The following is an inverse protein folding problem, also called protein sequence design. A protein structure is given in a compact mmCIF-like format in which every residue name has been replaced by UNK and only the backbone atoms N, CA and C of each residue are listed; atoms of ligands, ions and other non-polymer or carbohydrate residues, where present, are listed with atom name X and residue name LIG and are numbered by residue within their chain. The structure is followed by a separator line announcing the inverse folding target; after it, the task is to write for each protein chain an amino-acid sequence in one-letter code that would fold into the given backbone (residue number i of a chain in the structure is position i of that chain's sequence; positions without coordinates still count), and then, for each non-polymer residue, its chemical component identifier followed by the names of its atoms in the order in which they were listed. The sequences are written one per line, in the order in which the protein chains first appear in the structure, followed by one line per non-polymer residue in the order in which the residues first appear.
data_IF_416050705646
#
_entry.id   IF_416050705646
#
_cell.length_a   1.000
_cell.length_b   1.000
_cell.length_c   1.000
_cell.angle_alpha   90.00
_cell.angle_beta   90.00
_cell.angle_gamma   90.00
#
_symmetry.space_group_name_H-M   'P 1'
#
loop_
_entity.id
_entity.type
_entity.pdbx_description
1 polymer ?
#
# COMPACT_ATOMS: atom_id res chain seq x y z
N UNK A 1 -16.15 57.21 38.03
CA UNK A 1 -16.78 57.05 38.50
C UNK A 1 -17.80 56.68 37.64
N UNK A 2 -18.68 55.48 37.98
CA UNK A 2 -19.58 54.84 37.65
C UNK A 2 -19.96 54.15 36.26
N UNK A 3 -20.75 53.23 35.75
CA UNK A 3 -21.50 51.89 36.41
C UNK A 3 -21.71 50.31 35.34
N UNK A 4 -21.24 50.34 35.33
CA UNK A 4 -21.51 48.61 35.30
C UNK A 4 -22.46 48.02 34.46
N UNK A 5 -22.57 46.60 34.25
CA UNK A 5 -23.65 45.60 33.87
C UNK A 5 -24.44 45.58 32.85
N UNK A 6 -24.24 44.70 31.62
CA UNK A 6 -24.60 42.91 31.78
C UNK A 6 -25.72 42.64 32.58
N UNK A 7 -26.17 41.57 32.00
CA UNK A 7 -27.29 40.59 32.18
C UNK A 7 -28.75 40.48 31.19
N UNK A 8 -28.76 40.01 30.36
CA UNK A 8 -29.48 38.34 30.70
C UNK A 8 -31.07 38.51 30.84
N UNK A 9 -32.05 37.67 30.08
CA UNK A 9 -33.12 36.98 30.27
C UNK A 9 -33.99 36.79 29.07
N UNK A 10 -34.25 35.94 28.06
CA UNK A 10 -34.61 34.86 28.31
C UNK A 10 -36.04 35.01 27.87
N UNK A 11 -36.07 33.79 27.09
CA UNK A 11 -38.13 32.95 26.89
C UNK A 11 -39.08 34.01 25.42
N UNK A 12 -39.03 33.41 24.85
CA UNK A 12 -39.97 32.21 23.96
C UNK A 12 -41.56 32.94 24.36
N UNK A 13 -41.63 32.86 23.23
CA UNK A 13 -43.38 32.42 22.31
C UNK A 13 -43.81 32.31 20.99
N UNK A 14 -43.33 31.69 20.40
CA UNK A 14 -44.41 30.81 20.45
C UNK A 14 -45.62 30.65 19.98
N UNK A 15 -46.30 30.46 18.51
CA UNK A 15 -47.33 30.33 18.51
C UNK A 15 -48.02 31.19 16.93
N UNK A 16 -47.79 30.85 15.66
CA UNK A 16 -48.92 31.13 14.59
C UNK A 16 -48.29 29.46 13.98
N UNK A 17 -48.44 28.89 13.62
CA UNK A 17 -48.61 27.56 12.61
C UNK A 17 -50.04 27.78 11.96
N UNK A 18 -50.33 27.93 11.10
CA UNK A 18 -52.14 27.92 10.61
C UNK A 18 -51.80 27.98 8.90
N UNK A 19 -52.18 26.94 8.42
CA UNK A 19 -51.82 26.64 6.81
C UNK A 19 -50.80 26.86 5.53
N UNK A 20 -50.00 25.91 5.42
CA UNK A 20 -49.86 26.00 4.14
C UNK A 20 -49.06 24.37 4.15
N UNK A 21 -50.10 23.75 3.20
CA UNK A 21 -49.41 22.07 2.92
C UNK A 21 -48.33 22.69 2.06
N UNK A 22 -47.27 21.80 2.33
CA UNK A 22 -46.05 22.07 1.33
C UNK A 22 -45.06 23.10 1.49
N UNK A 23 -44.31 22.53 2.23
CA UNK A 23 -42.81 23.41 1.98
C UNK A 23 -41.83 21.81 2.55
N UNK A 24 -41.82 21.25 1.78
CA UNK A 24 -40.43 20.19 1.79
C UNK A 24 -39.55 21.33 2.29
N UNK A 25 -39.01 20.70 3.51
CA UNK A 25 -37.88 20.98 4.47
C UNK A 25 -36.55 20.09 3.68
N UNK A 26 -35.54 20.66 2.68
CA UNK A 26 -34.65 19.86 2.33
C UNK A 26 -33.91 21.22 2.24
N UNK A 27 -33.36 21.59 3.38
CA UNK A 27 -31.90 22.06 3.61
C UNK A 27 -30.96 20.35 4.35
N UNK A 28 -30.71 19.26 3.52
CA UNK A 28 -29.83 18.17 4.17
C UNK A 28 -28.70 18.48 3.33
N UNK A 29 -27.53 18.63 4.33
CA UNK A 29 -26.76 18.78 4.05
C UNK A 29 -26.36 17.58 2.96
N UNK A 30 -25.05 17.73 2.00
CA UNK A 30 -24.93 16.96 1.59
C UNK A 30 -24.06 16.09 1.97
N UNK A 31 -25.02 14.89 1.89
CA UNK A 31 -24.57 13.29 2.46
C UNK A 31 -23.62 12.30 1.46
N UNK A 32 -22.93 11.90 2.16
CA UNK A 32 -21.75 11.03 1.61
C UNK A 32 -22.50 9.87 1.79
N UNK A 33 -22.09 9.35 0.39
CA UNK A 33 -22.17 7.17 0.06
C UNK A 33 -21.47 6.75 -0.53
N UNK A 34 -21.96 5.63 -0.78
CA UNK A 34 -20.80 4.76 -1.50
C UNK A 34 -21.78 3.80 -2.40
N UNK A 35 -20.84 3.60 -3.48
CA UNK A 35 -21.83 2.55 -4.56
C UNK A 35 -22.07 1.48 -4.03
N UNK A 36 -22.92 0.65 -3.61
CA UNK A 36 -23.01 -0.82 -3.26
C UNK A 36 -23.77 -1.50 -3.87
N UNK A 37 -23.48 -2.57 -4.84
CA UNK A 37 -24.02 -3.59 -5.16
C UNK A 37 -24.38 -5.07 -4.56
N UNK A 38 -25.36 -5.33 -4.56
CA UNK A 38 -26.04 -6.49 -3.60
C UNK A 38 -24.46 -7.80 -3.84
N UNK A 39 -24.31 -7.80 -5.56
CA UNK A 39 -23.41 -9.04 -5.59
C UNK A 39 -22.09 -8.20 -6.07
N UNK A 40 -21.34 -7.32 -5.77
CA UNK A 40 -20.47 -6.72 -5.75
C UNK A 40 -20.53 -6.11 -7.23
N UNK A 41 -21.45 -6.17 -8.12
CA UNK A 41 -20.92 -5.92 -9.46
C UNK A 41 -20.97 -4.37 -9.35
N UNK A 42 -22.05 -3.90 -10.74
CA UNK A 42 -21.63 -2.15 -11.05
C UNK A 42 -23.30 -1.24 -10.52
N UNK A 43 -23.25 -0.28 -10.89
CA UNK A 43 -24.61 0.71 -9.94
C UNK A 43 -24.49 1.40 -11.57
N UNK A 44 -25.92 1.44 -12.24
CA UNK A 44 -26.25 2.13 -12.89
C UNK A 44 -26.87 3.57 -12.84
N UNK A 45 -26.02 4.44 -13.44
CA UNK A 45 -26.64 6.12 -13.02
C UNK A 45 -27.19 6.26 -14.28
N UNK A 46 -28.59 6.97 -14.19
CA UNK A 46 -30.20 7.09 -14.88
C UNK A 46 -29.84 9.36 -15.10
N UNK A 47 -29.82 9.16 -16.06
CA UNK A 47 -30.53 11.12 -16.39
C UNK A 47 -31.83 11.08 -15.15
N UNK A 48 -32.73 10.35 -15.20
CA UNK A 48 -33.86 11.17 -14.42
C UNK A 48 -33.95 9.65 -13.55
N UNK A 49 -34.67 10.19 -11.88
CA UNK A 49 -35.42 9.11 -11.09
C UNK A 49 -36.32 8.00 -11.53
N UNK A 50 -35.80 6.95 -12.93
CA UNK A 50 -36.92 5.92 -13.22
C UNK A 50 -35.42 5.04 -14.36
N UNK A 51 -35.99 4.31 -14.31
CA UNK A 51 -35.12 2.43 -14.78
C UNK A 51 -35.53 2.92 -16.43
N UNK A 52 -36.16 3.35 -16.70
CA UNK A 52 -36.41 3.92 -17.99
C UNK A 52 -36.09 4.51 -18.21
N UNK A 53 -35.64 5.64 -17.56
CA UNK A 53 -34.13 6.85 -18.08
C UNK A 53 -32.71 6.58 -18.92
N UNK A 54 -32.65 7.29 -19.60
CA UNK A 54 -31.09 7.11 -20.36
C UNK A 54 -30.16 7.04 -19.02
N UNK A 55 -29.40 6.00 -19.69
CA UNK A 55 -28.62 5.70 -18.83
C UNK A 55 -26.83 6.79 -19.28
N UNK A 56 -26.91 7.02 -18.39
CA UNK A 56 -25.30 7.71 -18.20
C UNK A 56 -23.86 6.88 -18.09
N UNK A 57 -24.11 6.27 -17.32
CA UNK A 57 -23.15 5.15 -17.80
C UNK A 57 -23.32 4.29 -16.12
N UNK A 58 -22.30 3.22 -15.91
CA UNK A 58 -22.29 2.40 -14.93
C UNK A 58 -20.68 2.34 -13.57
N UNK A 59 -21.26 2.12 -12.78
CA UNK A 59 -20.37 2.37 -11.84
C UNK A 59 -19.69 1.46 -10.99
N UNK A 60 -18.51 1.49 -10.53
CA UNK A 60 -18.34 0.02 -9.67
C UNK A 60 -18.57 0.27 -8.18
N UNK A 61 -18.59 -0.80 -7.79
CA UNK A 61 -18.95 -0.72 -6.07
C UNK A 61 -17.60 -0.04 -5.25
N UNK A 62 -17.82 0.64 -3.94
CA UNK A 62 -17.36 1.14 -3.33
C UNK A 62 -16.18 2.90 -3.89
N UNK A 63 -17.23 3.03 -5.10
CA UNK A 63 -16.99 4.59 -5.06
C UNK A 63 -18.06 5.97 -4.02
N UNK A 64 -17.07 6.58 -4.09
CA UNK A 64 -17.35 7.62 -3.37
C UNK A 64 -18.89 8.41 -4.06
N UNK A 65 -19.81 8.99 -3.59
CA UNK A 65 -20.59 10.02 -4.20
C UNK A 65 -21.56 10.59 -3.00
N UNK A 66 -21.47 12.20 -3.71
CA UNK A 66 -22.55 13.05 -2.83
C UNK A 66 -23.55 12.90 -3.22
N UNK A 67 -24.31 12.34 -2.10
CA UNK A 67 -26.24 12.57 -2.22
C UNK A 67 -26.82 14.18 -2.49
N UNK A 68 -27.14 14.42 -3.26
CA UNK A 68 -27.65 16.20 -3.29
C UNK A 68 -29.39 16.37 -3.42
N UNK A 69 -30.09 15.27 -3.80
CA UNK A 69 -31.55 15.32 -3.12
C UNK A 69 -32.15 13.43 -3.39
N UNK A 70 -33.29 13.69 -2.83
CA UNK A 70 -33.74 12.01 -2.93
C UNK A 70 -35.07 11.87 -2.65
N UNK A 71 -35.80 11.39 -4.20
CA UNK A 71 -37.05 11.34 -4.68
C UNK A 71 -37.19 10.10 -4.75
N UNK A 72 -38.07 9.39 -3.45
CA UNK A 72 -38.76 8.23 -3.53
C UNK A 72 -37.06 6.91 -3.19
N UNK A 73 -37.49 6.08 -4.24
CA UNK A 73 -36.47 5.13 -4.02
C UNK A 73 -35.22 5.43 -5.08
N UNK A 74 -34.80 6.75 -5.64
CA UNK A 74 -34.27 7.16 -5.78
C UNK A 74 -33.15 8.40 -5.80
N UNK A 75 -31.69 8.23 -5.48
CA UNK A 75 -30.81 9.70 -5.29
C UNK A 75 -30.52 10.49 -6.37
N UNK A 76 -30.49 12.03 -6.56
CA UNK A 76 -29.66 12.30 -7.13
C UNK A 76 -28.14 12.60 -6.23
N UNK A 77 -27.46 12.27 -7.54
CA UNK A 77 -26.13 11.93 -7.10
C UNK A 77 -24.84 12.66 -8.23
N UNK A 78 -23.71 13.16 -6.89
CA UNK A 78 -22.60 13.90 -7.71
C UNK A 78 -21.89 13.16 -7.48
N UNK A 79 -20.93 12.72 -8.51
CA UNK A 79 -19.71 12.11 -8.34
C UNK A 79 -18.18 12.80 -8.36
N UNK A 80 -18.38 14.10 -8.74
CA UNK A 80 -17.58 14.63 -9.50
C UNK A 80 -17.46 15.29 -10.95
N UNK A 81 -16.53 16.45 -11.21
CA UNK A 81 -16.36 16.80 -12.49
C UNK A 81 -17.49 16.36 -13.67
N UNK A 82 -18.60 17.00 -13.05
CA UNK A 82 -19.96 17.70 -14.00
C UNK A 82 -21.02 16.27 -14.01
N UNK A 83 -20.02 15.05 -13.06
CA UNK A 83 -21.33 13.82 -13.49
C UNK A 83 -22.24 13.64 -12.21
N UNK A 84 -23.38 14.58 -12.54
CA UNK A 84 -24.40 14.05 -11.90
C UNK A 84 -25.21 13.19 -12.67
N UNK A 85 -26.20 13.02 -11.75
CA UNK A 85 -27.62 11.41 -12.39
C UNK A 85 -28.42 10.96 -11.56
N UNK A 86 -29.09 9.79 -11.43
CA UNK A 86 -29.73 9.57 -10.27
C UNK A 86 -29.44 8.22 -10.07
N UNK A 87 -29.37 7.58 -9.14
CA UNK A 87 -29.28 6.20 -8.43
C UNK A 87 -30.01 5.97 -7.97
N UNK A 88 -31.14 4.18 -7.73
CA UNK A 88 -31.56 3.90 -6.70
C UNK A 88 -30.77 3.77 -5.42
N UNK A 89 -31.57 4.27 -4.52
CA UNK A 89 -31.27 4.54 -2.72
C UNK A 89 -30.35 2.73 -2.29
N UNK A 90 -31.39 1.87 -2.82
CA UNK A 90 -31.13 0.08 -2.77
C UNK A 90 -29.40 -0.13 -3.31
N UNK A 91 -28.68 0.63 -4.07
CA UNK A 91 -27.75 0.69 -4.62
C UNK A 91 -26.42 1.32 -4.12
N UNK A 92 -27.00 1.86 -3.54
CA UNK A 92 -26.13 3.34 -2.23
C UNK A 92 -25.91 2.61 -0.97
N UNK A 93 -24.51 2.40 -0.36
CA UNK A 93 -24.71 2.16 0.84
C UNK A 93 -24.56 3.73 1.51
N UNK A 94 -25.38 4.31 2.25
CA UNK A 94 -25.54 5.78 2.85
C UNK A 94 -25.39 5.13 4.52
N UNK A 95 -25.12 4.26 5.05
CA UNK A 95 -24.26 4.45 6.76
C UNK A 95 -22.80 4.83 6.91
N UNK A 96 -22.87 5.12 8.13
CA UNK A 96 -21.59 5.82 8.67
C UNK A 96 -20.66 6.46 7.84
N UNK A 97 -20.18 6.95 6.32
CA UNK A 97 -19.32 7.39 5.91
C UNK A 97 -18.87 6.42 5.29
N UNK A 98 -18.65 5.01 5.69
CA UNK A 98 -17.90 4.23 5.42
C UNK A 98 -18.48 2.96 4.65
N UNK A 99 -17.40 2.16 3.59
CA UNK A 99 -18.32 1.10 2.84
C UNK A 99 -17.43 -0.26 3.50
N UNK A 100 -18.34 -1.14 3.91
CA UNK A 100 -18.46 -2.30 4.74
C UNK A 100 -18.22 -3.56 3.62
N UNK A 101 -18.23 -3.12 2.11
CA UNK A 101 -18.17 -4.34 1.63
C UNK A 101 -16.71 -4.38 0.78
N UNK A 102 -16.39 -5.56 -0.29
CA UNK A 102 -15.50 -5.56 -0.74
C UNK A 102 -15.05 -4.28 -2.13
N UNK A 103 -13.98 -3.70 -2.34
CA UNK A 103 -14.06 -3.03 -3.47
C UNK A 103 -13.81 -3.31 -4.92
N UNK A 104 -14.55 -3.05 -5.58
CA UNK A 104 -14.39 -3.81 -7.07
C UNK A 104 -14.54 -2.75 -8.14
N UNK A 105 -13.20 -2.31 -8.02
CA UNK A 105 -12.93 -1.18 -9.10
C UNK A 105 -11.60 -1.33 -9.37
N UNK A 106 -11.80 -1.79 -11.05
CA UNK A 106 -11.10 -2.33 -11.62
C UNK A 106 -9.78 -1.33 -11.60
N UNK A 107 -8.35 -2.32 -12.26
CA UNK A 107 -7.48 -0.97 -12.14
C UNK A 107 -7.06 -1.03 -13.70
N UNK A 108 -7.07 0.23 -14.67
CA UNK A 108 -6.52 0.31 -15.46
C UNK A 108 -5.18 0.85 -16.24
N UNK A 109 -4.50 0.02 -17.29
CA UNK A 109 -3.26 0.81 -17.56
C UNK A 109 -3.47 1.88 -18.80
N UNK A 110 -2.92 2.64 -18.98
CA UNK A 110 -2.59 3.55 -20.40
C UNK A 110 -2.02 2.69 -20.92
N UNK A 111 -2.08 2.34 -22.18
CA UNK A 111 -1.58 2.07 -23.67
C UNK A 111 -0.62 2.95 -24.23
N UNK A 112 -1.19 4.40 -23.91
CA UNK A 112 -0.37 5.41 -24.65
C UNK A 112 -0.36 6.71 -23.78
N UNK A 113 0.31 7.87 -23.97
CA UNK A 113 0.25 9.14 -23.33
C UNK A 113 -1.61 9.43 -23.83
N UNK A 114 -2.19 9.75 -22.55
CA UNK A 114 -3.78 9.82 -22.51
C UNK A 114 -3.85 11.69 -21.70
N UNK A 115 -4.97 12.31 -21.90
CA UNK A 115 -5.50 13.71 -21.05
C UNK A 115 -6.43 13.05 -19.91
N UNK A 116 -6.43 13.85 -19.02
CA UNK A 116 -7.38 13.09 -17.59
C UNK A 116 -8.27 14.78 -18.01
N UNK A 117 -9.33 14.70 -18.24
CA UNK A 117 -9.86 15.89 -18.51
C UNK A 117 -11.31 15.93 -17.41
N UNK A 118 -11.35 17.51 -17.17
CA UNK A 118 -12.59 17.78 -15.95
C UNK A 118 -14.00 17.12 -15.77
N UNK A 119 -14.24 16.72 -17.41
CA UNK A 119 -16.04 16.20 -17.75
C UNK A 119 -16.20 15.78 -19.24
N UNK A 120 -16.31 15.53 -19.55
CA UNK A 120 -17.01 15.08 -20.71
C UNK A 120 -16.23 15.97 -21.98
N UNK A 121 -15.56 16.11 -22.98
CA UNK A 121 -15.21 16.94 -23.72
C UNK A 121 -14.60 18.00 -22.87
N UNK A 122 -14.47 17.88 -21.47
CA UNK A 122 -13.29 18.87 -20.56
C UNK A 122 -12.70 19.55 -21.33
N UNK A 123 -11.51 20.65 -20.82
CA UNK A 123 -10.28 20.38 -20.81
C UNK A 123 -9.38 19.97 -20.37
N UNK A 124 -8.61 19.52 -20.73
CA UNK A 124 -7.50 18.40 -20.07
C UNK A 124 -6.96 19.31 -18.97
N UNK A 125 -6.55 18.80 -17.74
CA UNK A 125 -6.42 18.75 -16.00
C UNK A 125 -4.58 18.25 -16.25
N UNK A 126 -4.42 17.16 -16.65
CA UNK A 126 -3.64 16.68 -16.88
C UNK A 126 -2.92 15.39 -17.78
N UNK A 127 -1.51 15.13 -17.94
CA UNK A 127 -1.49 14.50 -19.01
C UNK A 127 -0.45 13.56 -18.58
N UNK A 128 -0.89 11.95 -18.31
CA UNK A 128 -0.32 10.93 -18.02
C UNK A 128 0.52 10.07 -19.12
N UNK A 129 1.74 9.90 -18.93
CA UNK A 129 2.69 8.66 -19.92
C UNK A 129 1.78 6.94 -20.19
N UNK A 130 2.24 6.93 -20.83
CA UNK A 130 1.59 5.40 -21.42
C UNK A 130 2.36 4.34 -20.29
N UNK A 131 1.92 3.19 -20.04
CA UNK A 131 2.21 2.93 -18.92
C UNK A 131 1.41 3.06 -17.59
N UNK A 132 1.41 3.95 -17.53
CA UNK A 132 0.08 4.81 -15.71
C UNK A 132 -0.86 3.94 -15.65
N UNK A 133 -0.91 3.79 -14.38
CA UNK A 133 -2.38 2.70 -13.85
C UNK A 133 -3.30 3.75 -13.57
N UNK A 134 -4.74 3.69 -13.68
CA UNK A 134 -5.61 4.51 -13.68
C UNK A 134 -6.81 3.60 -12.55
N UNK A 135 -7.52 3.95 -11.48
CA UNK A 135 -8.28 3.54 -10.94
C UNK A 135 -10.03 3.77 -11.80
N UNK A 136 -10.23 2.72 -12.43
CA UNK A 136 -12.02 3.12 -12.98
C UNK A 136 -12.80 2.77 -12.22
N UNK A 137 -13.11 4.46 -11.72
CA UNK A 137 -14.26 4.64 -10.92
C UNK A 137 -15.62 4.21 -11.89
N UNK A 138 -16.43 4.55 -13.27
CA UNK A 138 -17.31 4.33 -13.86
C UNK A 138 -16.57 4.31 -15.20
N UNK A 139 -17.68 3.73 -16.15
CA UNK A 139 -17.63 3.62 -17.68
C UNK A 139 -19.14 4.69 -18.24
N UNK A 140 -18.66 5.14 -18.93
CA UNK A 140 -19.83 6.39 -19.32
C UNK A 140 -20.17 5.69 -20.76
N UNK A 141 -21.44 6.05 -21.06
CA UNK A 141 -21.83 5.52 -22.96
C UNK A 141 -21.13 6.27 -23.57
N UNK A 142 -20.67 7.70 -23.22
CA UNK A 142 -20.17 8.49 -24.17
C UNK A 142 -18.62 8.20 -24.65
N UNK A 143 -18.21 7.02 -24.59
CA UNK A 143 -16.86 6.68 -24.90
C UNK A 143 -15.43 7.14 -23.71
N UNK A 144 -16.24 7.50 -22.47
CA UNK A 144 -15.07 7.79 -21.92
C UNK A 144 -15.01 7.18 -20.17
N UNK A 145 -13.98 6.91 -19.61
CA UNK A 145 -14.21 6.12 -18.17
C UNK A 145 -13.82 6.83 -17.45
N UNK A 146 -14.96 7.37 -16.26
CA UNK A 146 -14.06 8.06 -14.50
C UNK A 146 -13.56 6.98 -13.90
N UNK A 147 -11.77 8.13 -14.02
CA UNK A 147 -11.12 7.36 -13.61
C UNK A 147 -10.36 8.25 -12.18
N UNK A 148 -9.80 7.83 -11.63
CA UNK A 148 -8.46 8.28 -10.63
C UNK A 148 -7.16 7.92 -10.63
N UNK A 149 -6.40 8.81 -10.84
CA UNK A 149 -4.95 8.75 -11.19
C UNK A 149 -4.22 9.39 -9.63
N UNK A 150 -3.47 8.42 -9.16
CA UNK A 150 -2.74 9.05 -7.64
C UNK A 150 -3.57 9.71 -6.66
N UNK A 151 -5.28 9.39 -6.92
CA UNK A 151 -5.99 10.31 -6.11
C UNK A 151 -6.58 12.04 -6.91
N UNK A 152 -5.82 12.35 -8.22
CA UNK A 152 -6.38 13.21 -8.74
C UNK A 152 -7.98 11.97 -9.79
N UNK A 153 -8.87 12.78 -9.73
CA UNK A 153 -10.10 12.36 -10.17
C UNK A 153 -10.62 13.10 -11.69
N UNK A 154 -10.93 12.61 -12.48
CA UNK A 154 -11.30 12.73 -14.02
C UNK A 154 -11.87 11.90 -15.17
N UNK A 155 -12.08 12.39 -16.59
CA UNK A 155 -12.08 11.29 -17.63
C UNK A 155 -11.20 11.01 -17.92
N UNK A 156 -10.81 9.84 -18.63
CA UNK A 156 -10.38 9.66 -19.66
C UNK A 156 -10.69 8.62 -20.79
N UNK A 157 -10.28 8.82 -22.09
CA UNK A 157 -10.77 7.96 -23.28
C UNK A 157 -10.90 6.42 -22.81
N UNK A 158 -12.31 5.82 -23.60
CA UNK A 158 -11.84 4.43 -23.11
C UNK A 158 -10.65 3.72 -24.20
N UNK A 159 -10.55 3.82 -25.06
CA UNK A 159 -9.43 3.71 -26.48
C UNK A 159 -8.05 3.81 -26.08
N UNK A 160 -7.74 4.28 -24.88
CA UNK A 160 -6.32 4.66 -24.11
C UNK A 160 -6.36 3.08 -23.09
N UNK A 161 -7.18 2.85 -22.99
CA UNK A 161 -6.92 2.05 -21.63
C UNK A 161 -6.89 0.16 -21.93
N UNK A 162 -6.53 -0.19 -21.55
CA UNK A 162 -6.50 -1.71 -21.45
C UNK A 162 -6.40 -2.20 -19.51
N UNK A 163 -7.27 -3.07 -19.65
CA UNK A 163 -7.16 -3.52 -18.42
C UNK A 163 -6.46 -4.84 -17.82
N UNK A 164 -5.70 -4.42 -16.56
CA UNK A 164 -5.01 -5.23 -16.05
C UNK A 164 -5.35 -6.62 -15.20
N UNK A 165 -6.15 -7.10 -14.92
CA UNK A 165 -7.32 -7.97 -14.34
C UNK A 165 -6.99 -7.68 -13.08
N UNK A 166 -6.40 -6.60 -12.48
CA UNK A 166 -6.23 -6.29 -11.36
C UNK A 166 -7.12 -5.22 -10.38
N UNK A 167 -7.79 -5.72 -9.61
CA UNK A 167 -8.97 -4.75 -8.64
C UNK A 167 -8.47 -3.73 -7.77
N UNK A 168 -8.99 -2.49 -7.51
CA UNK A 168 -8.87 -1.75 -6.20
C UNK A 168 -8.56 -2.43 -4.63
N UNK A 169 -9.33 -3.88 -4.21
CA UNK A 169 -9.31 -4.23 -3.27
C UNK A 169 -7.66 -5.14 -3.17
N UNK A 170 -7.10 -5.81 -4.31
CA UNK A 170 -5.82 -6.12 -4.03
C UNK A 170 -4.84 -5.12 -4.32
N UNK A 171 -5.01 -3.57 -5.40
CA UNK A 171 -4.23 -2.57 -5.32
C UNK A 171 -4.11 -2.42 -4.16
N UNK A 172 -5.30 -1.88 -3.32
CA UNK A 172 -4.69 -1.18 -1.93
C UNK A 172 -5.15 -1.86 -1.23
N UNK A 173 -4.71 -3.34 -1.32
CA UNK A 173 -4.43 -4.29 0.12
C UNK A 173 -3.56 -3.32 1.05
N UNK A 174 -4.89 -2.91 2.23
CA UNK A 174 -4.39 -1.90 2.96
C UNK A 174 -2.64 -2.40 4.18
N UNK A 175 -1.92 -1.35 3.72
CA UNK A 175 -0.69 -0.96 4.44
C UNK A 175 0.61 -2.58 4.65
N UNK A 176 0.16 -3.59 4.24
CA UNK A 176 0.69 -4.96 4.60
C UNK A 176 0.31 -5.99 3.20
N UNK A 177 1.75 -6.41 2.92
CA UNK A 177 1.58 -7.73 2.04
C UNK A 177 2.68 -7.50 1.31
N UNK A 178 3.21 -8.55 -0.16
CA UNK A 178 4.15 -8.28 -1.02
C UNK A 178 3.10 -7.48 -2.42
N UNK A 179 4.26 -6.47 -2.60
CA UNK A 179 3.44 -5.72 -3.32
C UNK A 179 3.23 -6.32 -4.93
N UNK A 180 2.52 -5.85 -5.10
CA UNK A 180 2.48 -6.37 -6.57
C UNK A 180 3.17 -6.36 -8.07
N UNK A 181 4.17 -5.44 -8.10
CA UNK A 181 5.10 -5.48 -9.31
C UNK A 181 6.77 -5.24 -8.79
N UNK A 182 6.71 -4.98 -7.28
CA UNK A 182 7.79 -4.81 -6.19
C UNK A 182 8.59 -3.54 -5.45
N UNK A 183 9.56 -3.36 -5.01
CA UNK A 183 10.03 -2.26 -4.23
C UNK A 183 10.83 -1.65 -5.08
N UNK A 184 11.13 -0.15 -4.53
CA UNK A 184 11.97 1.17 -4.69
C UNK A 184 12.63 1.61 -4.02
N UNK A 185 13.67 1.59 -3.81
CA UNK A 185 14.79 2.62 -2.86
C UNK A 185 15.53 3.67 -4.11
N UNK A 186 15.40 5.15 -3.72
CA UNK A 186 16.02 5.99 -3.91
C UNK A 186 17.29 6.13 -3.46
N UNK A 187 18.36 6.36 -4.77
CA UNK A 187 19.69 6.68 -4.07
C UNK A 187 20.35 8.20 -3.95
N UNK A 188 19.83 8.41 -2.43
CA UNK A 188 19.78 9.71 -1.83
C UNK A 188 21.09 9.24 -0.97
N UNK A 189 21.87 10.67 -0.71
CA UNK A 189 23.13 10.54 0.42
C UNK A 189 22.16 10.44 1.88
N UNK A 190 22.94 10.67 2.90
CA UNK A 190 21.58 10.20 4.26
C UNK A 190 21.98 11.50 4.71
N UNK A 191 20.62 11.90 5.29
CA UNK A 191 19.61 13.11 5.30
C UNK A 191 19.43 13.67 4.30
N UNK A 192 19.41 13.46 2.85
CA UNK A 192 18.67 13.50 1.53
C UNK A 192 17.17 12.83 1.94
N UNK A 193 16.38 14.13 0.95
CA UNK A 193 14.69 13.37 0.47
C UNK A 193 14.51 13.65 -1.17
N UNK A 194 14.02 12.93 -1.41
CA UNK A 194 13.40 13.29 -2.93
C UNK A 194 11.64 13.45 -2.87
N UNK A 195 11.32 14.05 -3.70
CA UNK A 195 9.89 14.07 -3.31
C UNK A 195 9.06 13.37 -4.59
N UNK A 196 7.82 13.13 -3.95
CA UNK A 196 6.72 12.17 -4.03
C UNK A 196 5.32 13.28 -4.79
N UNK A 197 5.20 13.08 -6.01
CA UNK A 197 4.75 14.24 -7.08
C UNK A 197 3.69 14.08 -7.36
N UNK A 198 2.55 14.64 -7.49
CA UNK A 198 1.26 14.51 -7.71
C UNK A 198 0.87 14.03 -9.04
N UNK A 199 1.87 14.54 -9.81
CA UNK A 199 1.52 14.03 -11.40
C UNK A 199 2.83 13.91 -12.09
N UNK A 200 3.07 13.19 -13.13
CA UNK A 200 4.61 12.74 -13.39
C UNK A 200 5.60 14.01 -14.14
N UNK A 201 5.54 15.35 -13.40
CA UNK A 201 6.26 16.29 -13.79
C UNK A 201 7.26 16.52 -12.49
N UNK A 202 8.07 17.61 -12.31
CA UNK A 202 9.00 18.17 -11.36
C UNK A 202 8.32 19.11 -10.69
N UNK A 203 7.48 20.10 -11.77
CA UNK A 203 6.97 21.20 -11.28
C UNK A 203 5.12 20.97 -10.47
N UNK A 204 5.13 19.88 -10.85
CA UNK A 204 3.81 19.42 -10.25
C UNK A 204 3.93 19.61 -8.60
N UNK A 205 2.56 19.72 -7.74
CA UNK A 205 2.51 19.46 -6.36
C UNK A 205 3.19 18.75 -5.40
N UNK A 206 4.11 18.77 -4.85
CA UNK A 206 4.78 17.62 -3.88
C UNK A 206 3.76 17.29 -2.65
N UNK A 207 3.30 15.93 -2.93
CA UNK A 207 2.29 15.48 -1.67
C UNK A 207 3.24 14.88 -0.95
N UNK A 208 4.53 14.49 -0.70
CA UNK A 208 5.45 14.71 0.46
C UNK A 208 6.79 14.44 -0.29
N UNK A 209 7.82 14.62 1.05
CA UNK A 209 9.31 14.04 0.95
C UNK A 209 9.12 12.94 1.34
N UNK A 210 10.03 12.18 0.54
CA UNK A 210 10.69 10.67 1.05
C UNK A 210 12.27 10.55 1.05
N UNK A 211 12.59 10.23 2.71
CA UNK A 211 13.85 10.10 2.84
C UNK A 211 14.70 8.80 2.13
N UNK A 212 15.96 9.08 2.31
CA UNK A 212 16.85 8.34 2.11
C UNK A 212 16.63 6.62 2.60
N UNK A 213 16.88 5.37 1.80
CA UNK A 213 16.70 4.71 2.91
C UNK A 213 15.00 4.15 3.11
N UNK A 214 14.24 4.82 2.54
CA UNK A 214 13.09 4.53 2.59
C UNK A 214 12.33 3.86 1.25
N UNK A 215 11.82 2.42 1.55
CA UNK A 215 11.27 1.68 0.36
C UNK A 215 9.73 2.09 0.47
N UNK A 216 9.51 2.78 -1.70
CA UNK A 216 8.59 2.67 -1.81
C UNK A 216 7.86 1.75 -2.56
N UNK A 217 6.63 1.26 -2.72
CA UNK A 217 6.05 0.23 -3.33
C UNK A 217 6.13 0.70 -4.86
N UNK A 218 6.35 -0.26 -6.26
CA UNK A 218 6.24 0.36 -7.21
C UNK A 218 4.88 -0.51 -7.70
N UNK A 219 4.58 0.81 -8.29
CA UNK A 219 2.82 0.41 -9.28
C UNK A 219 3.19 0.42 -10.45
N UNK A 220 3.92 1.41 -11.23
CA UNK A 220 4.12 1.58 -12.59
C UNK A 220 5.51 2.15 -12.20
N UNK A 221 6.15 1.59 -13.81
CA UNK A 221 7.42 2.79 -14.70
C UNK A 221 6.56 2.50 -15.72
N UNK A 222 6.43 4.61 -16.06
CA UNK A 222 5.57 5.18 -16.85
C UNK A 222 6.34 6.48 -17.74
N UNK A 223 7.11 5.83 -18.97
CA UNK A 223 8.17 6.83 -19.37
C UNK A 223 9.71 7.91 -18.85
N UNK A 224 9.79 7.35 -17.46
CA UNK A 224 11.10 7.45 -16.80
C UNK A 224 10.33 7.93 -15.45
N UNK A 225 9.31 8.00 -15.05
CA UNK A 225 8.52 7.63 -13.92
C UNK A 225 7.87 6.84 -12.97
N UNK A 226 7.72 6.55 -12.15
CA UNK A 226 7.89 5.78 -10.93
C UNK A 226 6.18 6.00 -10.53
N UNK A 227 5.13 5.41 -11.20
CA UNK A 227 4.04 5.49 -10.20
C UNK A 227 4.19 4.57 -8.98
N UNK A 228 3.98 5.48 -7.61
CA UNK A 228 4.62 5.00 -6.54
C UNK A 228 3.71 5.14 -5.32
N UNK A 229 3.57 3.96 -4.12
CA UNK A 229 2.56 4.27 -3.30
C UNK A 229 3.87 4.04 -2.03
N UNK A 230 3.53 5.08 -1.13
CA UNK A 230 4.26 5.05 0.74
C UNK A 230 3.31 4.90 1.20
N UNK A 231 3.58 3.52 2.08
CA UNK A 231 2.87 3.06 2.99
C UNK A 231 2.68 3.92 4.16
N UNK A 232 3.67 4.75 4.78
CA UNK A 232 3.16 5.42 5.60
C UNK A 232 2.62 6.60 5.26
N UNK A 233 1.14 6.56 5.71
CA UNK A 233 0.14 7.99 5.51
C UNK A 233 -0.83 7.34 4.07
N UNK A 234 -0.31 6.03 3.38
CA UNK A 234 -1.15 5.22 2.47
C UNK A 234 -1.19 6.53 1.40
N UNK A 235 -0.48 6.80 0.45
CA UNK A 235 -0.57 8.16 -0.45
C UNK A 235 0.37 7.75 -1.57
N UNK A 236 -0.27 8.23 -2.98
CA UNK A 236 0.60 7.73 -3.93
C UNK A 236 0.87 8.90 -4.91
N UNK A 237 1.46 8.76 -5.46
CA UNK A 237 2.39 9.84 -6.50
C UNK A 237 3.12 9.16 -7.66
N UNK A 238 4.37 9.92 -8.26
CA UNK A 238 4.79 10.12 -9.09
C UNK A 238 6.82 10.48 -8.72
N UNK A 239 7.53 9.14 -8.82
CA UNK A 239 8.75 9.53 -8.61
C UNK A 239 9.84 9.61 -9.64
N UNK A 240 10.47 10.32 -10.16
CA UNK A 240 11.36 10.14 -10.98
C UNK A 240 12.44 8.94 -11.07
N UNK A 241 12.26 8.29 -11.94
CA UNK A 241 12.65 6.54 -11.93
C UNK A 241 14.21 6.51 -12.24
N UNK A 242 14.66 7.89 -12.52
CA UNK A 242 16.37 8.51 -12.55
C UNK A 242 16.96 8.08 -11.05
N UNK A 243 17.64 7.33 -10.53
CA UNK A 243 18.73 7.34 -9.28
C UNK A 243 17.52 6.42 -8.75
N UNK A 244 16.45 5.70 -9.11
CA UNK A 244 15.67 5.04 -8.33
C UNK A 244 16.38 3.49 -8.77
N UNK A 245 16.55 2.76 -7.34
CA UNK A 245 16.69 1.12 -7.64
C UNK A 245 15.44 0.61 -7.41
N UNK A 246 14.78 -0.78 -8.24
CA UNK A 246 13.97 -0.95 -8.47
C UNK A 246 14.19 -2.88 -8.33
N UNK A 247 12.97 -2.91 -7.44
CA UNK A 247 13.53 -4.65 -7.24
C UNK A 247 11.95 -5.42 -7.35
N UNK A 248 12.51 -5.76 -8.91
CA UNK A 248 11.01 -6.52 -9.10
C UNK A 248 10.46 -7.58 -8.85
N UNK A 249 9.24 -7.69 -8.44
CA UNK A 249 9.13 -8.83 -7.36
C UNK A 249 9.72 -10.28 -8.45
N UNK A 250 9.15 -10.36 -9.69
CA UNK A 250 9.42 -11.00 -10.62
C UNK A 250 10.50 -12.23 -10.54
N UNK A 251 11.66 -11.00 -10.78
CA UNK A 251 12.82 -11.09 -10.30
C UNK A 251 13.42 -11.50 -9.39
N UNK A 252 13.03 -10.58 -7.91
CA UNK A 252 12.89 -11.81 -6.47
C UNK A 252 12.70 -12.83 -6.45
N UNK A 253 11.43 -13.66 -7.03
CA UNK A 253 10.81 -14.47 -6.70
C UNK A 253 11.67 -16.26 -7.51
N UNK A 254 11.93 -17.09 -7.03
CA UNK A 254 12.28 -17.55 -7.76
C UNK A 254 11.75 -19.35 -7.41
N UNK A 255 10.84 -19.39 -8.53
CA UNK A 255 9.93 -21.11 -8.84
C UNK A 255 10.81 -22.15 -8.36
N UNK A 256 11.51 -22.26 -9.37
CA UNK A 256 12.65 -23.44 -10.06
C UNK A 256 13.88 -23.95 -9.41
N UNK A 257 14.41 -23.19 -8.25
CA UNK A 257 15.78 -24.05 -7.71
C UNK A 257 15.48 -24.90 -6.53
N UNK A 258 16.63 -25.35 -6.42
CA UNK A 258 16.67 -26.67 -5.55
C UNK A 258 17.00 -26.27 -4.07
N UNK A 259 16.71 -26.57 -2.84
CA UNK A 259 17.61 -26.61 -1.71
C UNK A 259 19.27 -26.81 -1.88
N UNK A 260 19.75 -26.17 -1.09
CA UNK A 260 21.06 -26.47 -1.12
C UNK A 260 21.72 -26.27 0.62
N UNK A 261 22.43 -27.49 0.84
CA UNK A 261 22.95 -27.47 1.83
C UNK A 261 24.88 -26.83 2.06
N UNK A 262 25.61 -27.21 2.90
CA UNK A 262 26.83 -26.69 3.41
C UNK A 262 27.14 -26.77 1.51
N UNK A 263 28.31 -25.63 1.75
CA UNK A 263 29.27 -25.43 0.03
C UNK A 263 29.46 -23.68 -0.32
N UNK A 264 29.77 -23.99 -1.25
CA UNK A 264 29.96 -22.18 -1.79
C UNK A 264 29.09 -22.46 -3.09
N UNK A 265 28.53 -21.06 -3.82
CA UNK A 265 27.71 -21.10 -4.48
C UNK A 265 28.03 -19.60 -4.91
N UNK A 266 27.65 -19.80 -6.56
CA UNK A 266 27.30 -18.37 -6.87
C UNK A 266 25.88 -18.05 -7.42
N UNK A 267 25.78 -17.12 -6.81
CA UNK A 267 24.16 -16.48 -7.91
C UNK A 267 24.25 -16.08 -9.44
N UNK A 268 23.46 -16.34 -9.70
CA UNK A 268 23.59 -16.68 -11.68
C UNK A 268 24.27 -17.80 -12.15
N UNK A 269 25.23 -19.09 -11.47
CA UNK A 269 25.49 -19.88 -11.89
C UNK A 269 24.73 -20.87 -11.09
N UNK A 270 25.15 -21.42 -10.16
CA UNK A 270 24.61 -22.51 -9.33
C UNK A 270 23.04 -22.21 -8.45
N UNK A 271 22.77 -20.90 -8.78
CA UNK A 271 21.28 -20.66 -8.20
C UNK A 271 21.09 -19.19 -8.87
N UNK A 272 19.69 -18.73 -9.13
CA UNK A 272 19.08 -17.87 -9.51
C UNK A 272 19.51 -16.79 -8.37
N UNK A 273 19.70 -15.30 -8.92
CA UNK A 273 19.69 -14.54 -8.39
C UNK A 273 18.06 -13.85 -7.63
N UNK A 274 17.80 -13.87 -6.48
CA UNK A 274 16.38 -13.68 -6.22
C UNK A 274 16.64 -13.82 -4.30
N UNK A 275 15.15 -13.74 -3.87
CA UNK A 275 15.05 -14.15 -2.44
C UNK A 275 15.20 -15.41 -2.21
N UNK A 276 16.59 -15.66 -0.91
CA UNK A 276 16.18 -16.70 -0.13
C UNK A 276 16.29 -16.84 0.79
N UNK A 277 15.75 -17.93 1.85
CA UNK A 277 15.74 -18.13 3.07
C UNK A 277 16.44 -19.26 3.67
N UNK A 278 17.65 -19.33 4.40
CA UNK A 278 18.56 -20.06 5.12
C UNK A 278 17.79 -20.43 6.51
N UNK A 279 17.21 -21.90 6.54
CA UNK A 279 16.93 -22.39 7.46
C UNK A 279 18.09 -23.07 8.53
N UNK A 280 18.03 -23.14 9.72
CA UNK A 280 19.21 -24.33 10.42
C UNK A 280 18.16 -24.75 11.36
N UNK A 281 18.58 -25.95 11.43
CA UNK A 281 17.69 -27.11 12.74
C UNK A 281 17.45 -26.89 13.72
N UNK A 282 16.61 -26.60 14.61
CA UNK A 282 16.81 -27.31 16.19
C UNK A 282 17.91 -28.31 17.02
N UNK A 283 18.45 -27.21 17.65
CA UNK A 283 19.78 -27.57 18.34
C UNK A 283 21.13 -28.04 17.38
N UNK A 284 21.29 -27.41 16.19
CA UNK A 284 22.39 -27.68 15.31
C UNK A 284 22.72 -26.13 15.37
N UNK A 285 24.09 -26.11 14.88
CA UNK A 285 25.02 -24.60 14.98
C UNK A 285 24.78 -24.75 12.69
N UNK A 286 24.54 -23.29 12.34
CA UNK A 286 24.92 -22.89 10.83
C UNK A 286 25.01 -21.80 10.25
N UNK A 287 25.30 -21.50 9.32
CA UNK A 287 25.63 -19.69 9.01
C UNK A 287 25.36 -19.91 7.24
N UNK A 288 25.48 -18.52 6.92
CA UNK A 288 25.87 -18.12 5.61
C UNK A 288 26.58 -16.94 5.45
N UNK A 289 27.36 -17.09 4.87
CA UNK A 289 28.45 -16.08 4.31
C UNK A 289 28.22 -14.91 2.82
N UNK A 290 27.60 -14.12 2.44
CA UNK A 290 27.36 -13.89 1.14
C UNK A 290 28.73 -12.34 1.35
N UNK A 291 29.21 -13.12 -0.37
CA UNK A 291 30.19 -11.46 -0.36
C UNK A 291 29.91 -11.40 -2.44
N UNK A 292 29.38 -10.16 -1.54
CA UNK A 292 29.29 -9.45 -3.29
C UNK A 292 29.89 -9.43 -4.63
N UNK A 293 29.76 -9.77 -6.01
CA UNK A 293 30.80 -9.76 -6.68
C UNK A 293 32.06 -8.81 -7.05
N UNK A 294 32.97 -9.30 -6.86
CA UNK A 294 34.18 -8.43 -7.23
C UNK A 294 34.96 -8.17 -5.58
N UNK A 295 33.81 -8.43 -4.24
CA UNK A 295 34.18 -8.32 -3.33
C UNK A 295 33.68 -6.94 -2.35
N UNK A 296 33.13 -6.38 -3.33
CA UNK A 296 32.01 -4.90 -2.88
C UNK A 296 31.65 -4.89 -1.61
N UNK A 297 31.11 -6.45 -1.43
CA UNK A 297 30.52 -5.79 0.58
C UNK A 297 30.81 -7.48 0.75
N UNK A 298 30.70 -7.29 2.64
CA UNK A 298 30.79 -9.20 2.82
C UNK A 298 30.30 -8.82 3.72
N UNK A 299 29.52 -10.20 3.81
CA UNK A 299 27.94 -10.31 5.22
C UNK A 299 28.18 -11.73 5.60
N UNK A 300 28.23 -12.08 6.99
CA UNK A 300 28.20 -13.06 7.48
C UNK A 300 26.85 -13.30 8.62
N UNK A 301 26.10 -14.41 8.80
CA UNK A 301 25.32 -14.40 9.95
C UNK A 301 25.17 -16.02 9.84
N UNK A 302 25.44 -16.11 11.75
CA UNK A 302 26.03 -17.04 12.31
C UNK A 302 24.57 -17.30 12.81
N UNK A 303 23.95 -18.76 12.63
CA UNK A 303 22.59 -18.98 13.57
C UNK A 303 22.79 -20.46 14.51
N UNK A 304 22.63 -20.33 15.41
CA UNK A 304 22.28 -21.35 16.92
C UNK A 304 20.76 -21.39 16.74
N UNK A 305 20.45 -23.01 16.51
CA UNK A 305 19.21 -23.55 16.65
C UNK A 305 17.84 -23.32 15.45
N UNK A 306 17.16 -23.22 15.78
CA UNK A 306 16.00 -23.43 14.68
C UNK A 306 16.14 -21.92 14.45
N UNK A 307 16.52 -20.83 13.21
CA UNK A 307 16.68 -19.59 12.51
C UNK A 307 16.10 -20.18 10.88
N UNK A 308 15.44 -18.89 11.06
CA UNK A 308 15.10 -18.24 9.50
C UNK A 308 15.26 -17.27 9.46
N UNK A 309 16.91 -16.87 8.01
CA UNK A 309 17.21 -15.79 7.64
C UNK A 309 17.17 -15.91 5.84
N UNK A 310 16.14 -14.25 6.14
CA UNK A 310 15.79 -14.23 4.71
C UNK A 310 16.90 -13.21 4.17
N UNK A 311 17.23 -13.50 2.84
CA UNK A 311 18.27 -12.93 2.81
C UNK A 311 17.80 -12.31 0.72
N UNK A 312 18.25 -11.41 0.29
CA UNK A 312 18.33 -10.88 -0.99
C UNK A 312 19.79 -11.19 -1.61
N UNK A 313 20.05 -12.07 -2.28
CA UNK A 313 21.09 -12.16 -3.34
C UNK A 313 21.56 -11.74 -4.78
N UNK A 314 22.27 -11.03 -4.83
CA UNK A 314 21.97 -10.11 -6.35
C UNK A 314 23.02 -10.80 -7.15
N UNK A 315 22.74 -10.82 -8.22
CA UNK A 315 23.28 -11.51 -9.47
C UNK A 315 25.10 -11.15 -9.31
N UNK A 316 25.76 -12.75 -9.24
CA UNK A 316 27.35 -12.55 -9.09
C UNK A 316 27.83 -12.83 -7.77
N UNK A 317 26.82 -12.79 -6.61
CA UNK A 317 27.39 -12.80 -5.39
C UNK A 317 27.57 -14.44 -5.24
N UNK A 318 28.71 -14.38 -4.36
CA UNK A 318 29.07 -15.39 -3.49
C UNK A 318 28.69 -16.06 -2.29
N UNK A 319 28.32 -17.19 -2.64
CA UNK A 319 27.20 -17.65 -1.16
C UNK A 319 28.11 -18.47 -0.95
N UNK A 320 28.28 -18.72 1.03
CA UNK A 320 29.06 -19.64 1.50
C UNK A 320 27.94 -20.34 2.67
N UNK A 321 27.26 -21.42 2.28
CA UNK A 321 26.63 -21.95 3.53
C UNK A 321 27.61 -22.72 4.19
N UNK A 322 26.94 -22.93 5.57
CA UNK A 322 27.55 -23.14 6.58
C UNK A 322 27.25 -23.92 7.38
N UNK A 323 27.67 -25.08 7.95
CA UNK A 323 27.29 -26.27 8.80
C UNK A 323 26.12 -26.81 8.55
N UNK A 324 24.92 -26.96 9.37
CA UNK A 324 23.53 -27.73 9.09
C UNK A 324 22.83 -26.53 8.51
N UNK A 325 22.95 -25.42 7.55
CA UNK A 325 22.06 -24.65 7.37
C UNK A 325 21.84 -24.69 5.72
N UNK A 326 20.20 -25.20 6.03
CA UNK A 326 19.71 -25.33 3.97
C UNK A 326 19.60 -23.86 3.73
N UNK A 327 19.88 -23.50 2.23
CA UNK A 327 19.50 -22.32 1.52
C UNK A 327 18.52 -23.04 0.60
N UNK A 328 17.28 -21.83 0.52
CA UNK A 328 16.21 -22.28 -0.50
C UNK A 328 15.48 -20.97 -0.20
N UNK A 329 14.91 -21.31 -2.14
CA UNK A 329 14.08 -19.97 -2.41
C UNK A 329 13.17 -19.67 -1.20
N UNK A 330 13.28 -17.79 -0.75
CA UNK A 330 12.23 -17.15 -0.21
C UNK A 330 10.72 -17.98 -0.46
N UNK A 331 10.25 -18.98 0.20
CA UNK A 331 8.75 -19.09 0.34
C UNK A 331 7.65 -18.30 0.91
N UNK A 332 6.41 -17.72 -0.04
CA UNK A 332 5.99 -16.64 1.10
C UNK A 332 4.95 -17.56 1.86
N UNK A 333 5.95 -18.58 3.01
CA UNK A 333 4.70 -18.53 4.36
C UNK A 333 4.90 -17.22 5.08
N UNK A 334 3.54 -16.96 5.11
CA UNK A 334 3.70 -16.24 6.47
C UNK A 334 3.82 -16.41 7.47
N UNK A 335 4.73 -16.00 8.67
CA UNK A 335 5.11 -16.33 10.03
C UNK A 335 4.07 -15.81 10.86
N UNK A 336 3.61 -14.66 10.56
CA UNK A 336 2.38 -13.99 11.22
C UNK A 336 0.83 -14.45 10.32
N UNK A 337 0.47 -15.66 11.59
CA UNK A 337 -1.02 -16.15 10.92
C UNK A 337 -1.64 -14.83 10.73
N UNK A 338 -2.87 -15.40 9.92
CA UNK A 338 -4.00 -14.13 9.57
C UNK A 338 -4.94 -14.32 10.44
N UNK A 339 -4.87 -15.25 11.81
CA UNK A 339 -5.91 -15.41 12.46
C UNK A 339 -5.69 -15.58 14.35
N UNK A 340 -4.39 -15.13 14.37
CA UNK A 340 -3.82 -14.73 16.00
C UNK A 340 -2.17 -14.30 15.97
N UNK A 341 -2.20 -13.56 17.14
CA UNK A 341 -1.13 -12.96 17.64
C UNK A 341 0.15 -14.13 17.71
N UNK A 342 1.17 -14.18 16.83
CA UNK A 342 2.18 -14.73 16.84
C UNK A 342 3.58 -13.86 17.43
N UNK A 343 4.55 -15.48 18.12
CA UNK A 343 5.90 -15.13 18.86
C UNK A 343 6.75 -15.83 18.50
N UNK A 344 8.33 -15.09 18.26
CA UNK A 344 8.72 -16.10 17.87
C UNK A 344 10.21 -15.99 18.89
N UNK A 345 11.24 -17.12 18.85
CA UNK A 345 12.20 -16.68 20.16
C UNK A 345 13.60 -17.03 19.11
N UNK A 346 14.47 -16.28 19.39
CA UNK A 346 16.03 -16.99 18.93
C UNK A 346 16.22 -15.84 17.93
N UNK A 347 16.93 -16.15 16.70
CA UNK A 347 17.49 -15.38 16.31
C UNK A 347 17.60 -15.50 14.31
N UNK A 348 17.18 -14.17 13.68
CA UNK A 348 16.33 -14.53 12.67
C UNK A 348 16.65 -13.25 11.74
N UNK A 349 15.91 -13.07 10.53
CA UNK A 349 15.67 -11.99 9.65
C UNK A 349 14.70 -12.52 9.19
N UNK A 350 13.70 -11.56 8.92
CA UNK A 350 12.65 -11.86 8.67
C UNK A 350 12.45 -10.15 7.49
N UNK A 351 11.75 -10.66 6.27
CA UNK A 351 11.60 -9.50 5.08
C UNK A 351 10.14 -9.26 5.72
N UNK A 352 10.20 -8.17 6.12
CA UNK A 352 8.69 -7.39 6.11
C UNK A 352 7.69 -6.69 5.32
N UNK A 353 6.42 -7.20 5.43
CA UNK A 353 5.77 -7.57 4.20
C UNK A 353 5.50 -8.93 3.49
N UNK A 354 6.59 -9.40 3.92
CA UNK A 354 6.56 -11.02 3.04
C UNK A 354 6.03 -11.56 4.32
N UNK A 355 7.59 -12.09 5.12
CA UNK A 355 7.31 -12.84 6.23
C UNK A 355 6.01 -12.27 7.56
N UNK A 356 5.43 -11.36 7.32
CA UNK A 356 5.21 -10.74 8.72
C UNK A 356 3.71 -9.96 8.25
N UNK A 357 3.22 -10.50 6.99
CA UNK A 357 1.67 -10.26 6.96
C UNK A 357 0.31 -10.29 8.04
N UNK A 358 -0.07 -9.62 8.30
CA UNK A 358 -1.11 -9.83 9.58
C UNK A 358 -1.99 -8.82 9.40
N UNK A 359 -3.24 -8.39 8.79
CA UNK A 359 -4.20 -7.24 8.91
C UNK A 359 -4.46 -6.52 10.46
N UNK A 360 -4.04 -6.87 11.40
CA UNK A 360 -4.08 -6.16 12.46
C UNK A 360 -2.99 -5.79 13.37
N UNK A 361 -1.42 -6.70 12.83
CA UNK A 361 -0.24 -6.45 13.75
C UNK A 361 0.36 -4.79 13.20
N UNK A 362 -0.01 -3.80 13.78
CA UNK A 362 0.74 -2.57 13.69
C UNK A 362 2.05 -2.50 14.19
N UNK A 363 2.27 -3.26 15.07
CA UNK A 363 3.30 -3.28 16.42
C UNK A 363 4.03 -4.85 16.61
N UNK A 364 5.72 -4.77 16.24
CA UNK A 364 6.43 -5.91 16.98
C UNK A 364 7.17 -5.66 18.39
N UNK A 365 6.78 -6.39 19.44
CA UNK A 365 7.80 -6.06 20.63
C UNK A 365 8.66 -6.83 20.51
N UNK A 366 10.00 -6.20 20.77
CA UNK A 366 11.06 -7.15 21.15
C UNK A 366 11.85 -7.03 22.58
N UNK A 367 12.06 -8.02 22.89
CA UNK A 367 12.29 -8.52 24.40
C UNK A 367 13.57 -9.54 24.26
N UNK A 368 14.50 -9.34 24.74
CA UNK A 368 15.58 -10.64 25.31
C UNK A 368 14.77 -11.37 25.65
N UNK A 369 15.59 -12.81 24.82
CA UNK A 369 14.93 -14.42 25.41
C UNK A 369 15.27 -14.28 26.50
N UNK A 370 14.39 -15.53 27.29
CA UNK A 370 14.83 -16.04 28.45
C UNK A 370 16.09 -16.54 28.82
N UNK A 371 17.16 -16.01 29.92
CA UNK A 371 18.67 -16.43 29.88
C UNK A 371 19.58 -15.56 29.37
N UNK A 372 19.21 -15.37 28.38
CA UNK A 372 19.90 -14.14 27.27
C UNK A 372 20.60 -13.06 28.19
N UNK A 373 21.74 -13.21 28.30
CA UNK A 373 22.60 -11.80 28.58
C UNK A 373 22.73 -10.41 27.56
N UNK A 374 22.36 -10.69 26.52
CA UNK A 374 22.05 -9.44 26.19
C UNK A 374 21.59 -10.17 24.37
N UNK A 375 21.42 -9.16 23.63
CA UNK A 375 20.84 -9.01 22.20
C UNK A 375 20.37 -8.38 21.80
N UNK A 376 20.11 -8.19 20.00
CA UNK A 376 20.03 -6.90 19.13
C UNK A 376 19.21 -7.30 18.43
N UNK A 377 18.75 -5.90 17.79
CA UNK A 377 17.81 -5.63 16.65
C UNK A 377 18.50 -4.73 15.78
N UNK A 378 18.31 -4.72 14.28
CA UNK A 378 18.40 -4.04 13.10
C UNK A 378 17.42 -4.11 11.90
N UNK A 379 17.37 -3.31 11.46
CA UNK A 379 16.26 -2.82 10.51
C UNK A 379 17.37 -2.45 9.36
N UNK A 380 17.33 -3.37 8.15
CA UNK A 380 18.06 -3.13 6.96
C UNK A 380 17.16 -3.10 5.45
N UNK A 381 17.77 -3.05 4.53
CA UNK A 381 16.86 -2.51 2.97
C UNK A 381 17.65 -3.79 2.13
N UNK A 382 16.92 -4.09 1.00
CA UNK A 382 17.35 -5.06 0.25
C UNK A 382 18.71 -4.12 -0.84
N UNK A 383 18.53 -3.13 -0.32
CA UNK A 383 19.85 -1.93 -0.51
C UNK A 383 21.61 -2.43 0.22
N UNK A 384 21.05 -2.94 0.72
CA UNK A 384 21.99 -3.23 2.35
C UNK A 384 22.66 -4.76 1.73
N UNK A 385 21.52 -5.24 1.25
CA UNK A 385 21.87 -6.76 0.85
C UNK A 385 22.25 -6.87 -0.63
N UNK A 386 22.49 -6.05 -1.10
CA UNK A 386 22.53 -5.76 -2.80
C UNK A 386 24.22 -4.80 -2.62
N UNK A 387 24.50 -4.64 -1.40
CA UNK A 387 26.07 -4.07 -1.19
C UNK A 387 26.20 -2.48 -1.45
N UNK A 388 24.80 -1.95 -1.66
CA UNK A 388 24.88 -0.62 -2.30
C UNK A 388 24.54 0.56 -0.65
N UNK A 389 23.67 0.20 0.09
CA UNK A 389 24.04 0.51 1.32
C UNK A 389 25.31 -0.17 2.64
N UNK A 390 24.88 0.98 3.26
CA UNK A 390 25.98 0.41 4.35
C UNK A 390 24.75 0.06 5.30
N UNK A 391 25.21 -1.41 6.15
CA UNK A 391 24.52 -1.65 7.15
C UNK A 391 24.18 -1.14 8.16
N UNK A 392 22.60 -0.63 8.99
CA UNK A 392 22.64 0.20 9.87
C UNK A 392 23.26 0.10 11.05
N UNK A 393 23.12 0.80 12.30
CA UNK A 393 23.94 0.36 13.56
C UNK A 393 22.38 -0.36 13.92
N UNK A 394 23.14 -1.59 14.72
CA UNK A 394 22.75 -2.22 15.48
C UNK A 394 21.99 -1.83 17.12
N UNK A 395 20.66 -1.90 17.36
CA UNK A 395 19.88 -1.36 18.45
C UNK A 395 20.21 -2.73 19.65
N UNK A 396 20.78 -2.83 20.63
CA UNK A 396 21.12 -3.75 21.59
C UNK A 396 20.25 -3.85 23.04
N UNK A 397 19.54 -4.76 23.19
CA UNK A 397 18.68 -4.66 24.04
C UNK A 397 19.28 -5.19 25.14
N UNK A 398 18.81 -4.56 26.47
CA UNK A 398 19.60 -5.38 27.93
C UNK A 398 18.05 -5.91 28.68
N UNK A 399 18.59 -6.98 29.62
CA UNK A 399 17.42 -7.61 30.64
C UNK A 399 16.59 -6.42 31.01
N UNK A 400 14.76 -7.46 31.02
CA UNK A 400 13.89 -6.53 31.47
C UNK A 400 13.61 -5.05 30.57
N UNK A 401 14.25 -4.71 29.39
CA UNK A 401 13.89 -4.00 28.20
C UNK A 401 12.76 -4.29 27.15
N UNK A 402 11.68 -3.53 26.70
CA UNK A 402 11.03 -3.64 26.06
C UNK A 402 11.41 -2.72 24.78
N UNK A 403 11.90 -2.80 23.58
CA UNK A 403 11.55 -2.31 22.48
C UNK A 403 10.04 -2.43 21.87
N UNK A 404 9.59 -1.65 20.94
CA UNK A 404 8.38 -1.40 20.35
C UNK A 404 8.52 -0.86 19.05
N UNK A 405 8.49 -1.30 17.85
CA UNK A 405 8.82 -1.23 16.66
C UNK A 405 7.58 -1.07 15.40
N UNK A 406 6.63 -0.09 15.43
CA UNK A 406 5.77 0.40 14.57
C UNK A 406 6.19 1.09 13.50
N UNK A 407 5.02 0.55 12.70
CA UNK A 407 5.29 0.97 11.28
C UNK A 407 6.40 0.39 10.21
N UNK A 408 6.68 -0.72 10.78
CA UNK A 408 7.55 -1.49 9.56
C UNK A 408 7.30 -1.57 8.24
N UNK A 409 7.61 -1.09 7.74
CA UNK A 409 7.69 -0.55 5.67
C UNK A 409 7.73 -1.99 5.16
N UNK A 410 6.63 -2.33 4.16
CA UNK A 410 7.25 -3.86 3.28
C UNK A 410 8.60 -3.12 2.80
N UNK A 411 9.78 -4.05 2.37
CA UNK A 411 10.88 -3.99 1.56
C UNK A 411 12.03 -3.72 2.82
N UNK A 412 11.36 -3.21 3.66
CA UNK A 412 12.64 -3.69 5.00
C UNK A 412 12.88 -5.06 5.42
N UNK A 413 14.13 -5.55 6.05
CA UNK A 413 14.13 -6.33 6.63
C UNK A 413 14.85 -6.43 8.26
N UNK A 414 13.82 -7.26 8.95
CA UNK A 414 14.36 -7.03 10.37
C UNK A 414 15.40 -7.91 10.83
N UNK A 415 16.77 -7.92 11.00
CA UNK A 415 17.53 -8.89 11.60
C UNK A 415 17.31 -8.82 13.13
N UNK A 416 17.31 -9.57 13.97
CA UNK A 416 17.66 -9.86 15.69
C UNK A 416 18.56 -11.26 15.55
N UNK A 417 19.10 -10.74 17.42
CA UNK A 417 20.02 -12.04 17.51
C UNK A 417 19.47 -11.82 19.50
N UNK A 418 19.00 -13.29 19.88
CA UNK A 418 18.61 -13.37 21.25
C UNK A 418 17.37 -12.62 21.73
N UNK A 419 16.46 -12.21 20.84
CA UNK A 419 15.17 -11.80 20.74
C UNK A 419 14.17 -12.90 20.82
N UNK A 420 12.94 -12.30 22.19
CA UNK A 420 11.48 -13.08 21.87
C UNK A 420 11.06 -11.32 20.74
N UNK A 421 10.47 -12.28 19.88
CA UNK A 421 9.87 -10.78 18.98
C UNK A 421 7.94 -11.70 19.50
N UNK A 422 7.41 -10.35 19.26
CA UNK A 422 5.72 -10.64 19.53
C UNK A 422 5.14 -9.72 19.02
N UNK A 423 4.37 -10.36 17.76
CA UNK A 423 3.45 -9.34 17.14
C UNK A 423 2.45 -8.92 17.86
N UNK A 424 1.92 -7.71 18.06
CA UNK A 424 0.86 -6.80 19.20
C UNK A 424 -0.31 -6.94 18.33
N UNK A 425 -1.29 -7.52 18.40
CA UNK A 425 -2.57 -6.86 17.63
C UNK A 425 -3.04 -5.75 18.43
N UNK A 426 -3.24 -4.73 17.30
CA UNK A 426 -3.46 -3.24 18.01
C UNK A 426 -5.05 -3.55 18.26
N UNK A 427 -5.79 -3.11 19.45
CA UNK A 427 -7.22 -3.24 19.53
C UNK A 427 -7.43 -1.98 18.61
N UNK A 428 -8.38 -2.38 17.70
CA UNK A 428 -9.65 -1.79 17.22
C UNK A 428 -9.96 -0.97 18.30
#
# INVERSE_FOLDING_TARGET
MKHTRAGAVLLAALVLAAWMPGAAMAFGLPMLAFTSSQDGGQVTLYAAPSEDGDVLGVYFSAVEVTIEDLQGDWAQVDLGEGMCGWMPTRTLDMADNSFDGVPNVPVLRLTEAAELLDGPGGQPVETYPAGTLAEAMGVLENGYVHVTVAGQSGLMADDCLEKTGIFSSLWHKKEEGIPEQGYATLALAEGESAALYAAPRTDAEQVRPIDAGVPVEVLALADGWLQARVYSGACQGFIPAQGARIYWLEEMTVTDAVSLGEGTYTAGDALPPGLYGLTVPAGEQGGIRVEGAEGAFSRAYAAQGEALLALYLPEGASVRVEGAGVLAPLTAQSMISQESGWAYEGSGRFLCGWQTQGEQTRTLNLTLREGAQGGYYRLTTLDADAGVAQEPEAVYLQPGQTHTLSNLLPGYLLEFQNLRIEAVLGNG
#
